data_IF_022497878943
#
_entry.id   IF_022497878943
#
_cell.length_a   1.000
_cell.length_b   1.000
_cell.length_c   1.000
_cell.angle_alpha   90.00
_cell.angle_beta   90.00
_cell.angle_gamma   90.00
#
_symmetry.space_group_name_H-M   'P 1'
#
loop_
_entity.id
_entity.type
_entity.pdbx_description
1 polymer ?
#
# COMPACT_ATOMS: atom_id res chain seq x y z
N UNK A 1 23.62 53.64 35.36
CA UNK A 1 22.27 52.64 35.29
C UNK A 1 22.33 51.63 33.92
N UNK A 2 22.91 50.64 34.01
CA UNK A 2 24.01 49.69 33.32
C UNK A 2 22.70 48.81 31.99
N UNK A 3 22.92 48.62 31.09
CA UNK A 3 21.86 48.16 30.14
C UNK A 3 22.60 47.28 29.95
N UNK A 4 22.57 45.78 30.21
CA UNK A 4 23.30 44.55 29.87
C UNK A 4 22.20 43.82 28.08
N UNK A 5 22.99 44.49 27.36
CA UNK A 5 22.18 43.24 26.45
C UNK A 5 22.98 42.18 26.20
N UNK A 6 21.69 40.72 26.58
CA UNK A 6 22.24 39.73 26.10
C UNK A 6 22.03 39.01 25.46
N UNK A 7 23.06 39.14 24.39
CA UNK A 7 23.02 38.37 22.79
C UNK A 7 23.18 36.89 22.98
N UNK A 8 21.70 36.53 22.59
CA UNK A 8 21.54 34.81 22.03
C UNK A 8 22.08 34.62 21.30
N UNK A 9 23.24 33.87 21.11
CA UNK A 9 23.80 33.13 19.48
C UNK A 9 22.96 32.22 19.79
N UNK A 10 21.93 31.49 19.18
CA UNK A 10 21.18 30.25 18.81
C UNK A 10 22.91 29.43 17.58
N UNK A 11 23.10 28.67 18.50
CA UNK A 11 23.74 27.91 17.86
C UNK A 11 22.78 26.96 17.36
N UNK A 12 22.87 27.21 15.76
CA UNK A 12 21.65 25.52 15.24
C UNK A 12 22.79 24.89 15.29
N UNK A 13 22.89 23.62 16.21
CA UNK A 13 23.25 22.40 15.72
C UNK A 13 22.97 21.70 14.93
N UNK A 14 23.47 21.62 13.29
CA UNK A 14 23.42 20.37 12.88
C UNK A 14 23.28 19.87 12.87
N UNK A 15 22.40 18.66 13.40
CA UNK A 15 22.89 17.02 13.65
C UNK A 15 22.83 16.43 12.24
N UNK A 16 23.94 16.46 11.90
CA UNK A 16 24.57 15.39 10.89
C UNK A 16 24.26 13.83 11.23
N UNK A 17 23.20 13.59 10.46
CA UNK A 17 22.20 12.20 10.49
C UNK A 17 23.68 11.31 9.79
N UNK A 18 24.35 11.35 10.17
CA UNK A 18 25.72 10.15 9.43
C UNK A 18 25.38 9.26 10.13
N UNK A 19 24.26 8.20 9.20
CA UNK A 19 23.55 6.77 9.44
C UNK A 19 23.02 5.98 8.41
N UNK A 20 23.18 6.34 7.18
CA UNK A 20 23.44 5.20 6.35
C UNK A 20 23.79 4.81 5.48
N UNK A 21 24.33 3.65 6.26
CA UNK A 21 25.77 2.87 5.65
C UNK A 21 24.67 2.57 4.40
N UNK A 22 24.95 3.19 3.27
CA UNK A 22 24.79 2.96 1.39
C UNK A 22 26.39 2.21 1.20
N UNK A 23 26.09 1.29 1.03
CA UNK A 23 27.58 0.63 0.55
C UNK A 23 28.17 1.33 -0.61
N UNK A 24 29.21 2.52 -0.52
CA UNK A 24 29.45 2.89 -1.66
C UNK A 24 30.29 2.05 -2.41
N UNK A 25 30.58 1.45 -2.33
CA UNK A 25 31.45 0.24 -2.83
C UNK A 25 30.55 -0.77 -3.96
N UNK A 26 29.50 -0.61 -4.01
CA UNK A 26 28.02 -1.34 -4.74
C UNK A 26 28.15 -0.27 -5.92
N UNK A 27 28.34 1.04 -6.12
CA UNK A 27 28.33 1.61 -6.89
C UNK A 27 29.46 1.97 -7.99
N UNK A 28 30.75 2.12 -7.86
CA UNK A 28 32.43 2.18 -7.86
C UNK A 28 32.79 1.01 -9.11
N UNK A 29 32.05 0.34 -8.75
CA UNK A 29 32.79 -0.85 -9.89
C UNK A 29 32.29 -1.23 -10.89
N UNK A 30 31.16 -0.59 -11.35
CA UNK A 30 29.93 -1.31 -12.28
C UNK A 30 30.36 -0.80 -13.83
N UNK A 31 31.21 0.27 -14.40
CA UNK A 31 31.31 0.88 -15.18
C UNK A 31 30.20 1.61 -15.69
N UNK A 32 29.53 2.13 -14.78
CA UNK A 32 28.74 3.62 -14.76
C UNK A 32 29.54 4.99 -15.00
N UNK A 33 28.63 5.63 -15.78
CA UNK A 33 29.38 6.94 -15.48
C UNK A 33 29.15 8.09 -14.53
N UNK A 34 29.75 9.22 -14.25
CA UNK A 34 29.05 9.57 -13.07
C UNK A 34 28.06 10.24 -13.33
N UNK A 35 27.01 10.45 -14.39
CA UNK A 35 25.90 11.25 -14.48
C UNK A 35 25.06 10.19 -14.58
N UNK A 36 25.55 8.63 -14.52
CA UNK A 36 24.49 7.56 -14.32
C UNK A 36 24.40 7.19 -12.69
N UNK A 37 25.57 7.19 -12.01
CA UNK A 37 26.08 6.93 -10.48
C UNK A 37 24.99 8.01 -9.95
N UNK A 38 25.11 9.51 -9.83
CA UNK A 38 24.72 10.79 -9.56
C UNK A 38 23.13 10.38 -9.49
N UNK A 39 22.25 9.75 -10.69
CA UNK A 39 20.81 9.48 -10.89
C UNK A 39 20.27 8.09 -10.41
N UNK A 40 21.20 6.98 -10.14
CA UNK A 40 20.58 6.06 -9.33
C UNK A 40 20.65 6.49 -7.87
N UNK A 41 21.96 6.85 -7.18
CA UNK A 41 21.80 7.40 -6.06
C UNK A 41 20.86 8.71 -5.23
N UNK A 42 20.57 9.81 -6.42
CA UNK A 42 19.33 10.29 -6.68
C UNK A 42 18.12 9.23 -6.17
N UNK A 43 18.23 8.75 -7.19
CA UNK A 43 16.36 7.91 -6.82
C UNK A 43 16.09 6.94 -5.53
N UNK A 44 17.53 6.35 -5.55
CA UNK A 44 17.52 5.52 -4.40
C UNK A 44 17.36 6.34 -2.94
N UNK A 45 17.74 7.69 -2.74
CA UNK A 45 17.64 8.41 -1.94
C UNK A 45 16.60 8.64 -1.78
N UNK A 46 15.74 9.01 -2.80
CA UNK A 46 14.17 9.53 -2.87
C UNK A 46 13.36 8.58 -2.65
N UNK A 47 13.58 6.89 -2.97
CA UNK A 47 12.73 6.16 -2.22
C UNK A 47 12.77 5.90 -0.47
N UNK A 48 14.19 6.10 -0.13
CA UNK A 48 14.27 5.98 1.20
C UNK A 48 13.57 7.22 2.11
N UNK A 49 13.38 8.36 1.28
CA UNK A 49 12.84 9.32 1.90
C UNK A 49 11.57 8.99 2.27
N UNK A 50 10.92 8.52 1.29
CA UNK A 50 9.44 7.56 1.53
C UNK A 50 9.11 6.55 2.28
N UNK A 51 10.48 5.55 2.97
CA UNK A 51 10.38 4.39 3.61
C UNK A 51 10.28 3.52 2.75
N UNK A 52 10.34 3.35 1.47
CA UNK A 52 10.36 2.45 0.22
C UNK A 52 12.00 1.85 1.04
N UNK A 53 11.58 0.38 0.61
CA UNK A 53 12.66 -0.56 1.20
C UNK A 53 13.50 -1.11 -0.18
N UNK A 54 14.36 -1.46 -0.14
CA UNK A 54 15.18 -2.21 -1.08
C UNK A 54 14.86 -3.85 -1.23
N UNK A 55 14.92 -4.22 -2.48
CA UNK A 55 14.28 -5.54 -2.23
C UNK A 55 15.54 -6.49 -2.11
N UNK A 56 16.25 -6.89 -1.46
CA UNK A 56 17.61 -6.89 -1.33
C UNK A 56 17.95 -8.69 -2.20
N UNK A 57 17.01 -9.39 -2.51
CA UNK A 57 16.84 -10.75 -3.39
C UNK A 57 17.46 -10.46 -4.96
N UNK A 58 16.95 -8.83 -5.15
CA UNK A 58 17.62 -8.42 -6.80
C UNK A 58 18.87 -8.24 -6.58
N UNK A 59 19.48 -8.26 -8.00
CA UNK A 59 21.06 -7.64 -8.20
C UNK A 59 21.20 -6.70 -8.10
N UNK A 60 22.57 -5.77 -8.07
CA UNK A 60 22.88 -4.83 -8.07
C UNK A 60 22.26 -4.48 -9.57
N UNK A 61 23.26 -5.16 -9.90
CA UNK A 61 23.17 -4.94 -11.66
C UNK A 61 21.48 -4.60 -12.06
N UNK A 62 20.47 -5.72 -11.72
CA UNK A 62 19.33 -5.40 -12.40
C UNK A 62 18.65 -4.39 -11.44
N UNK A 63 19.47 -4.02 -10.50
CA UNK A 63 18.16 -3.25 -9.79
C UNK A 63 18.90 -1.66 -10.33
N UNK A 64 20.34 -1.59 -10.49
CA UNK A 64 20.57 -0.31 -11.05
C UNK A 64 20.39 -0.02 -12.73
N UNK A 65 19.83 -0.86 -13.37
CA UNK A 65 19.47 -0.77 -14.72
C UNK A 65 18.26 -0.30 -14.00
N UNK A 66 16.99 -1.05 -13.40
CA UNK A 66 15.84 -0.62 -13.65
C UNK A 66 15.42 1.36 -13.11
N UNK A 67 16.60 1.44 -12.27
CA UNK A 67 17.03 2.73 -12.08
C UNK A 67 17.38 3.87 -12.87
N UNK A 68 18.11 3.43 -13.72
CA UNK A 68 18.49 4.35 -14.87
C UNK A 68 17.28 4.45 -15.91
N UNK A 69 16.37 3.45 -15.69
CA UNK A 69 15.16 3.64 -16.61
C UNK A 69 14.06 4.48 -15.98
N UNK A 70 14.36 4.60 -14.57
CA UNK A 70 13.31 5.40 -14.06
C UNK A 70 13.07 6.73 -14.69
N UNK A 71 11.74 7.50 -14.36
CA UNK A 71 12.14 9.11 -14.53
C UNK A 71 11.46 9.82 -13.20
N UNK A 72 12.87 10.53 -12.90
CA UNK A 72 12.78 11.06 -11.40
C UNK A 72 10.94 11.64 -11.18
N UNK A 73 10.63 12.28 -12.33
CA UNK A 73 9.39 13.42 -11.62
C UNK A 73 8.49 12.49 -11.58
N UNK A 74 8.06 11.46 -12.37
CA UNK A 74 6.97 10.71 -12.13
C UNK A 74 7.05 9.69 -10.51
N UNK A 75 8.40 9.36 -11.05
CA UNK A 75 8.64 8.08 -9.61
C UNK A 75 8.31 9.19 -8.08
N UNK A 76 8.62 10.76 -7.95
CA UNK A 76 8.54 11.63 -7.24
C UNK A 76 7.04 11.73 -6.96
N UNK A 77 6.62 11.65 -8.14
CA UNK A 77 4.80 11.87 -8.16
C UNK A 77 3.81 11.07 -7.19
N UNK A 78 4.76 9.93 -7.65
CA UNK A 78 3.54 8.28 -7.19
C UNK A 78 4.44 8.08 -6.04
N UNK A 79 5.36 8.07 -5.68
CA UNK A 79 5.79 8.02 -4.21
C UNK A 79 5.02 9.23 -3.16
N UNK A 80 4.73 10.44 -3.95
CA UNK A 80 4.15 11.70 -2.61
C UNK A 80 2.34 11.06 -2.34
N UNK A 81 1.90 10.15 -3.70
CA UNK A 81 0.98 10.13 -3.91
C UNK A 81 0.69 8.66 -2.98
N UNK A 82 1.48 7.82 -2.70
CA UNK A 82 0.97 6.45 -2.05
C UNK A 82 1.68 7.69 -0.42
N UNK A 83 2.50 7.93 -0.21
CA UNK A 83 2.61 8.38 1.05
C UNK A 83 1.57 9.46 2.22
N UNK A 84 1.01 9.88 1.07
CA UNK A 84 -0.31 10.47 1.51
C UNK A 84 -1.58 9.33 1.72
N UNK A 85 -1.37 8.39 1.44
CA UNK A 85 -2.46 7.59 1.56
C UNK A 85 -3.51 7.65 0.81
N UNK A 86 -4.45 6.62 -0.25
CA UNK A 86 -5.44 6.95 -0.82
C UNK A 86 -7.03 6.48 -0.38
N UNK A 87 -7.45 7.42 -0.03
CA UNK A 87 -8.92 7.47 0.02
C UNK A 87 -9.99 7.06 -1.32
N UNK A 88 -10.69 5.93 -0.82
CA UNK A 88 -11.33 5.79 -1.86
C UNK A 88 -12.39 6.21 -2.62
N UNK A 89 -12.73 6.94 -3.36
CA UNK A 89 -13.85 7.76 -4.29
C UNK A 89 -15.00 6.20 -4.04
N UNK A 90 -16.29 6.97 -4.21
CA UNK A 90 -17.69 6.01 -3.71
C UNK A 90 -17.64 5.27 -5.50
N UNK A 91 -17.22 4.47 -5.88
CA UNK A 91 -17.29 3.21 -6.53
C UNK A 91 -18.85 2.62 -6.28
N UNK A 92 -19.67 3.12 -7.26
CA UNK A 92 -20.89 2.52 -7.27
C UNK A 92 -20.55 0.88 -8.51
N UNK A 93 -20.76 -0.33 -7.91
CA UNK A 93 -20.20 -1.43 -8.30
C UNK A 93 -21.32 -1.35 -9.60
N UNK A 94 -20.32 -1.68 -10.70
CA UNK A 94 -21.07 -1.56 -12.00
C UNK A 94 -21.79 -3.10 -11.58
N UNK A 95 -23.00 -3.10 -11.73
CA UNK A 95 -23.59 -4.40 -11.55
C UNK A 95 -22.95 -5.52 -12.62
N UNK A 96 -22.11 -6.58 -12.15
CA UNK A 96 -21.83 -7.46 -12.31
C UNK A 96 -23.00 -8.38 -12.30
N UNK A 97 -24.05 -9.14 -13.00
CA UNK A 97 -24.81 -9.75 -13.38
C UNK A 97 -24.97 -10.71 -12.03
N UNK A 98 -26.34 -10.37 -11.59
CA UNK A 98 -27.21 -10.82 -10.64
C UNK A 98 -26.69 -12.71 -10.90
N UNK A 99 -26.11 -13.36 -11.74
CA UNK A 99 -26.03 -14.41 -11.99
C UNK A 99 -25.07 -15.48 -11.20
N UNK A 100 -24.37 -14.28 -10.33
CA UNK A 100 -23.45 -15.27 -8.87
C UNK A 100 -24.13 -14.55 -7.70
N UNK A 101 -25.16 -14.49 -7.36
CA UNK A 101 -25.95 -14.70 -6.32
C UNK A 101 -25.14 -16.17 -5.87
N UNK A 102 -24.02 -16.06 -4.33
CA UNK A 102 -24.74 -17.91 -4.01
C UNK A 102 -26.17 -18.23 -3.93
N UNK A 103 -26.28 -18.73 -4.13
CA UNK A 103 -27.66 -20.17 -4.18
C UNK A 103 -27.30 -20.78 -3.21
N UNK A 104 -28.34 -20.36 -1.92
CA UNK A 104 -28.18 -21.30 -1.04
C UNK A 104 -27.96 -22.79 -0.74
N UNK A 105 -27.15 -23.20 -0.75
CA UNK A 105 -26.91 -25.29 -0.93
C UNK A 105 -27.09 -25.66 0.58
N UNK A 106 -28.07 -26.29 0.51
CA UNK A 106 -28.29 -27.09 2.13
C UNK A 106 -27.45 -27.25 3.21
N UNK A 107 -27.98 -27.36 4.34
CA UNK A 107 -27.54 -27.74 5.51
C UNK A 107 -25.89 -28.43 5.51
N UNK A 108 -24.67 -28.41 5.35
CA UNK A 108 -23.63 -28.38 5.10
C UNK A 108 -23.01 -26.97 5.48
N UNK A 109 -21.96 -26.98 6.64
CA UNK A 109 -21.33 -25.84 6.79
C UNK A 109 -20.61 -25.42 5.54
N UNK A 110 -21.52 -24.41 5.08
CA UNK A 110 -21.10 -24.04 3.15
C UNK A 110 -20.29 -22.74 3.58
N UNK A 111 -19.18 -22.37 3.29
CA UNK A 111 -18.20 -21.25 3.34
C UNK A 111 -19.11 -20.22 2.71
N UNK A 112 -19.36 -18.82 2.47
CA UNK A 112 -20.41 -18.26 2.25
C UNK A 112 -18.93 -17.13 1.78
N UNK A 113 -19.18 -16.34 0.44
CA UNK A 113 -18.07 -15.28 0.07
C UNK A 113 -19.12 -13.90 -0.24
N UNK A 114 -17.89 -13.05 0.20
CA UNK A 114 -18.81 -11.48 -0.37
C UNK A 114 -17.73 -10.72 -0.49
N UNK A 115 -17.46 -10.23 -2.29
CA UNK A 115 -16.68 -9.39 -2.72
C UNK A 115 -16.86 -7.72 -2.03
N UNK A 116 -16.23 -7.15 -1.49
CA UNK A 116 -16.28 -5.91 -1.10
C UNK A 116 -14.99 -4.99 -2.34
N UNK A 117 -15.02 -3.95 -2.65
CA UNK A 117 -14.38 -2.85 -3.65
C UNK A 117 -14.35 -1.51 -3.19
N UNK A 118 -12.78 -1.03 -4.09
CA UNK A 118 -12.13 -0.18 -3.77
C UNK A 118 -11.64 0.53 -5.06
N UNK A 119 -11.75 1.91 -5.47
CA UNK A 119 -11.61 2.00 -7.11
C UNK A 119 -11.02 3.70 -6.51
N UNK A 120 -9.85 4.01 -7.08
CA UNK A 120 -9.12 5.31 -7.04
C UNK A 120 -8.48 5.61 -8.38
N UNK A 121 -9.17 6.84 -8.94
CA UNK A 121 -7.85 7.68 -10.18
C UNK A 121 -7.63 8.69 -9.82
N UNK A 122 -6.42 8.98 -10.01
CA UNK A 122 -5.80 10.28 -10.23
C UNK A 122 -4.87 10.77 -11.49
N UNK A 123 -4.53 11.72 -11.77
CA UNK A 123 -3.20 11.67 -13.01
C UNK A 123 -1.78 10.78 -12.90
N UNK A 124 -1.78 10.55 -11.61
CA UNK A 124 -0.37 10.17 -10.76
C UNK A 124 -0.60 8.56 -11.56
N UNK A 125 -1.73 7.58 -10.60
CA UNK A 125 -1.68 6.52 -10.74
C UNK A 125 -3.20 6.30 -10.72
N UNK A 126 -3.60 5.72 -11.25
CA UNK A 126 -5.23 4.19 -10.61
C UNK A 126 -4.91 3.01 -9.89
N UNK A 127 -5.76 2.93 -9.03
CA UNK A 127 -5.45 1.65 -8.02
C UNK A 127 -6.97 1.11 -8.05
N UNK A 128 -7.61 -0.03 -8.18
CA UNK A 128 -8.27 -1.14 -8.11
C UNK A 128 -8.20 -2.06 -7.11
N UNK A 129 -9.31 -2.27 -6.15
CA UNK A 129 -8.90 -3.41 -4.73
C UNK A 129 -9.52 -3.95 -4.62
N UNK A 130 -9.99 -5.19 -4.30
CA UNK A 130 -10.88 -6.28 -3.83
C UNK A 130 -9.90 -6.73 -2.37
N UNK A 131 -11.58 -7.03 -1.50
CA UNK A 131 -11.18 -7.95 -0.05
C UNK A 131 -12.72 -9.19 -0.42
N UNK A 132 -12.38 -10.72 -0.92
CA UNK A 132 -12.97 -11.38 -0.75
C UNK A 132 -13.41 -11.98 0.94
N UNK A 133 -14.31 -11.45 1.54
CA UNK A 133 -15.07 -11.65 2.60
C UNK A 133 -15.39 -13.52 3.09
N UNK A 134 -14.99 -14.24 3.54
CA UNK A 134 -15.21 -15.55 4.06
C UNK A 134 -15.81 -15.89 4.87
N UNK A 135 -17.20 -16.33 5.28
CA UNK A 135 -17.60 -16.62 6.15
C UNK A 135 -18.21 -17.67 6.36
N UNK A 136 -18.84 -18.59 7.72
CA UNK A 136 -19.27 -19.48 8.16
C UNK A 136 -20.55 -19.31 8.30
N UNK A 137 -21.79 -19.78 7.62
CA UNK A 137 -23.26 -19.75 7.67
C UNK A 137 -24.14 -18.63 7.80
N UNK A 138 -25.08 -18.39 8.08
CA UNK A 138 -26.11 -17.27 7.86
C UNK A 138 -25.78 -16.18 8.98
N UNK A 139 -25.18 -16.33 10.17
CA UNK A 139 -25.01 -15.34 11.03
C UNK A 139 -23.58 -15.55 11.43
N UNK A 140 -22.69 -15.40 10.75
CA UNK A 140 -21.17 -14.81 10.79
C UNK A 140 -21.08 -14.33 12.17
N UNK A 141 -20.07 -14.93 13.28
CA UNK A 141 -19.38 -13.76 14.21
C UNK A 141 -18.45 -13.49 13.56
N UNK A 142 -17.43 -14.10 12.59
CA UNK A 142 -16.27 -13.56 12.11
C UNK A 142 -15.98 -13.51 10.88
N UNK A 143 -15.36 -13.12 10.07
CA UNK A 143 -14.95 -13.46 8.61
C UNK A 143 -13.65 -13.25 8.31
N UNK A 144 -13.13 -14.54 7.30
CA UNK A 144 -11.65 -14.16 6.93
C UNK A 144 -11.63 -13.45 5.72
N UNK A 145 -10.56 -12.80 5.28
CA UNK A 145 -9.99 -11.49 4.47
C UNK A 145 -9.15 -12.17 3.45
N UNK A 146 -9.48 -12.08 2.32
CA UNK A 146 -8.47 -11.99 1.15
C UNK A 146 -8.62 -10.59 0.28
N UNK A 147 -7.22 -10.47 -0.06
CA UNK A 147 -7.36 -8.95 -0.62
C UNK A 147 -6.64 -9.15 -1.88
N UNK A 148 -6.76 -8.63 -2.65
CA UNK A 148 -5.89 -8.06 -4.29
C UNK A 148 -6.05 -6.43 -4.36
N UNK A 149 -5.00 -6.11 -5.35
CA UNK A 149 -4.75 -4.95 -5.74
C UNK A 149 -4.19 -4.96 -6.77
N UNK A 150 -4.56 -4.08 -8.01
CA UNK A 150 -4.52 -4.02 -9.07
C UNK A 150 -3.80 -2.29 -9.19
N UNK A 151 -2.76 -1.82 -9.94
CA UNK A 151 -2.13 -0.43 -10.09
C UNK A 151 -2.29 -0.49 -11.79
N UNK A 152 -2.27 0.76 -11.73
CA UNK A 152 -1.84 0.96 -13.38
C UNK A 152 -0.74 1.07 -14.12
N UNK A 153 -0.41 2.36 -13.06
CA UNK A 153 0.84 3.32 -13.24
C UNK A 153 1.65 3.66 -12.11
N UNK A 154 2.73 3.48 -12.04
CA UNK A 154 3.83 2.22 -12.67
C UNK A 154 3.18 0.93 -12.33
N UNK A 155 3.97 -0.02 -12.94
CA UNK A 155 3.67 -1.63 -12.77
C UNK A 155 4.45 -1.82 -11.19
N UNK A 156 2.95 -1.92 -10.66
CA UNK A 156 3.25 -2.35 -8.83
C UNK A 156 2.46 -3.34 -8.76
N UNK A 157 2.90 -4.49 -8.31
CA UNK A 157 1.72 -5.75 -7.57
C UNK A 157 2.42 -5.82 -6.10
N UNK A 158 0.96 -6.41 -5.69
CA UNK A 158 0.68 -6.39 -4.41
C UNK A 158 0.81 -7.62 -4.23
N UNK A 159 0.96 -8.28 -2.99
CA UNK A 159 1.61 -9.68 -2.07
C UNK A 159 0.50 -9.35 -1.02
N UNK A 160 -0.28 -9.96 -0.78
CA UNK A 160 -1.24 -9.75 0.58
C UNK A 160 -0.34 -10.89 1.71
N UNK A 161 -0.50 -10.40 3.08
CA UNK A 161 -0.10 -10.60 3.77
C UNK A 161 -0.83 -11.92 3.94
N UNK A 162 -1.14 -12.79 5.18
CA UNK A 162 -2.00 -13.68 5.77
C UNK A 162 -3.42 -13.28 5.71
N UNK A 163 -4.17 -14.19 5.47
CA UNK A 163 -5.73 -13.95 5.94
C UNK A 163 -5.87 -13.15 7.00
N UNK A 164 -6.31 -11.75 6.83
CA UNK A 164 -6.95 -10.90 8.12
C UNK A 164 -8.39 -11.60 8.15
N UNK A 165 -8.77 -11.74 9.45
CA UNK A 165 -9.89 -11.84 10.17
C UNK A 165 -9.93 -11.04 11.46
N UNK A 166 -11.32 -10.96 11.23
CA UNK A 166 -12.40 -10.01 12.10
C UNK A 166 -13.61 -10.20 12.70
N UNK A 167 -14.57 -9.40 13.64
CA UNK A 167 -15.69 -10.16 14.57
C UNK A 167 -16.79 -8.69 13.60
N UNK A 168 -17.77 -9.12 14.13
CA UNK A 168 -19.35 -8.18 13.61
C UNK A 168 -19.29 -7.48 15.02
N UNK A 169 -19.45 -5.96 15.50
CA UNK A 169 -20.48 -5.72 16.86
C UNK A 169 -21.72 -5.39 15.81
N UNK A 170 -22.67 -6.29 16.11
CA UNK A 170 -24.03 -6.47 15.82
C UNK A 170 -23.95 -6.59 14.46
N UNK A 171 -24.65 -5.66 13.55
CA UNK A 171 -25.07 -6.23 12.20
C UNK A 171 -23.76 -5.11 11.21
N UNK A 172 -22.48 -3.87 12.32
CA UNK A 172 -21.65 -3.29 11.42
C UNK A 172 -20.14 -4.38 11.93
N UNK A 173 -19.27 -4.48 10.71
CA UNK A 173 -18.17 -4.32 10.96
C UNK A 173 -17.44 -2.64 10.58
N UNK A 174 -17.01 -2.25 11.06
CA UNK A 174 -16.44 -0.82 10.57
C UNK A 174 -14.72 -0.79 10.41
N UNK A 175 -13.85 -2.39 10.72
CA UNK A 175 -12.24 -2.13 10.35
C UNK A 175 -11.96 -3.49 10.05
N UNK A 176 -12.38 -3.42 9.05
CA UNK A 176 -11.63 -4.43 7.85
C UNK A 176 -10.56 -4.40 7.80
N UNK A 177 -9.66 -4.65 8.21
CA UNK A 177 -8.24 -4.58 7.61
C UNK A 177 -7.29 -5.91 6.92
N UNK A 178 -6.71 -5.47 5.94
CA UNK A 178 -6.00 -6.06 4.70
C UNK A 178 -4.77 -5.54 5.15
N UNK A 179 -3.31 -6.39 4.71
CA UNK A 179 -1.97 -5.74 5.04
C UNK A 179 -1.83 -6.49 4.39
N UNK A 180 -0.23 -6.09 3.32
CA UNK A 180 0.72 -6.58 2.11
C UNK A 180 1.36 -5.87 1.76
N UNK A 181 2.38 -6.46 0.57
CA UNK A 181 3.56 -5.54 0.25
C UNK A 181 3.25 -5.20 -1.15
N UNK A 182 3.56 -3.90 -1.58
CA UNK A 182 3.32 -3.25 -2.63
C UNK A 182 4.78 -4.10 -2.55
N UNK A 183 5.21 -3.85 -4.31
CA UNK A 183 6.72 -4.02 -5.14
C UNK A 183 6.25 -2.64 -5.99
N UNK A 184 7.54 -1.91 -6.49
CA UNK A 184 7.91 -0.76 -7.15
C UNK A 184 8.67 -1.24 -8.06
N UNK A 185 8.25 -1.91 -9.50
CA UNK A 185 9.17 -2.85 -10.22
C UNK A 185 9.30 -3.91 -9.89
N UNK A 186 11.19 -4.63 -9.62
CA UNK A 186 10.96 -5.40 -9.08
C UNK A 186 11.85 -5.19 -8.06
N UNK A 187 12.44 -4.14 -7.40
CA UNK A 187 13.78 -3.40 -6.85
C UNK A 187 13.14 -2.95 -5.51
N UNK A 188 12.09 -2.62 -5.29
CA UNK A 188 11.61 -1.43 -4.18
C UNK A 188 10.68 -1.89 -3.75
N UNK A 189 10.09 -1.95 -2.13
CA UNK A 189 8.75 -2.86 -1.60
C UNK A 189 8.91 -1.53 -0.48
N UNK A 190 7.59 -1.87 0.14
CA UNK A 190 6.79 -1.26 0.88
C UNK A 190 5.03 -1.10 1.93
N UNK A 191 5.60 -1.56 3.06
CA UNK A 191 4.19 -2.13 3.36
C UNK A 191 2.96 -1.63 3.44
N UNK A 192 1.91 -1.88 3.02
CA UNK A 192 0.52 -1.56 3.41
C UNK A 192 -0.17 -1.90 3.83
N UNK A 193 -1.30 -1.21 4.53
CA UNK A 193 -3.01 -1.58 4.93
C UNK A 193 -4.28 -1.28 4.09
N UNK A 194 -4.86 -1.86 3.39
CA UNK A 194 -6.60 -1.35 3.20
C UNK A 194 -7.13 -1.54 4.30
N UNK A 195 -8.46 -0.55 4.08
CA UNK A 195 -9.14 -0.30 5.18
C UNK A 195 -10.19 -0.42 4.97
N UNK A 196 -11.63 -1.18 5.33
CA UNK A 196 -12.83 -0.97 4.82
C UNK A 196 -13.68 -1.01 6.24
N UNK A 197 -15.49 -1.59 5.40
CA UNK A 197 -15.87 -2.04 6.52
C UNK A 197 -16.93 -2.94 5.53
N UNK A 198 -18.17 -3.50 6.04
CA UNK A 198 -19.15 -4.38 5.88
C UNK A 198 -20.59 -4.71 6.81
N UNK A 199 -21.62 -4.97 6.68
CA UNK A 199 -22.83 -5.06 7.37
C UNK A 199 -23.62 -6.19 6.62
N UNK A 200 -24.22 -7.04 7.71
CA UNK A 200 -24.89 -7.73 7.35
C UNK A 200 -26.19 -7.50 7.38
N UNK A 201 -27.25 -8.11 6.74
CA UNK A 201 -28.82 -7.77 6.61
C UNK A 201 -29.19 -8.32 7.96
N UNK A 202 -30.65 -8.31 8.46
CA UNK A 202 -31.63 -8.96 9.17
C UNK A 202 -31.81 -10.72 9.30
N UNK A 203 -30.90 -11.06 8.01
CA UNK A 203 -31.01 -12.67 8.00
C UNK A 203 -29.52 -12.88 8.40
N UNK A 204 -28.82 -11.99 8.32
CA UNK A 204 -27.15 -12.12 9.31
C UNK A 204 -26.29 -12.29 7.59
N UNK A 205 -26.86 -12.39 6.86
CA UNK A 205 -25.95 -12.81 5.88
C UNK A 205 -25.37 -10.79 5.39
N UNK A 206 -24.05 -11.04 4.70
CA UNK A 206 -23.22 -10.06 4.70
C UNK A 206 -23.41 -9.47 3.33
N UNK A 207 -24.38 -8.37 3.06
CA UNK A 207 -25.18 -7.76 1.99
C UNK A 207 -24.39 -6.75 1.22
N UNK A 208 -23.65 -5.94 2.30
CA UNK A 208 -22.80 -4.43 1.84
C UNK A 208 -21.31 -4.52 2.35
N UNK A 209 -20.56 -3.47 1.57
CA UNK A 209 -19.10 -3.39 2.20
C UNK A 209 -18.53 -2.48 1.29
N UNK A 210 -17.39 -1.84 1.41
CA UNK A 210 -16.71 -0.82 0.93
C UNK A 210 -15.59 -0.98 1.53
N UNK A 211 -14.25 -0.90 0.28
CA UNK A 211 -13.01 -0.25 0.84
C UNK A 211 -12.88 0.63 1.15
N UNK A 212 -12.46 1.52 2.15
CA UNK A 212 -12.38 2.99 2.12
C UNK A 212 -11.24 3.80 2.13
N UNK A 213 -9.89 2.95 1.77
CA UNK A 213 -8.59 3.54 2.33
C UNK A 213 -7.78 2.44 2.19
N UNK A 214 -6.33 2.88 1.63
CA UNK A 214 -5.33 2.34 1.40
C UNK A 214 -4.04 2.94 2.14
N UNK A 215 -3.38 2.83 2.65
CA UNK A 215 -2.52 3.36 3.83
C UNK A 215 -0.93 2.36 4.08
N UNK A 216 0.38 3.06 4.20
CA UNK A 216 1.75 3.12 4.34
C UNK A 216 1.19 2.78 5.65
N UNK A 217 2.37 1.66 6.45
CA UNK A 217 1.91 1.30 7.46
C UNK A 217 3.75 0.56 8.12
#
# INVERSE_FOLDING_TARGET
>A
MKKFLLSLATAFSFVLFLGSCTNEEDINNNGYSDKEKTKIETLMNLFDSYGWELDTTVSIEQRNKELLEMDYEKTKSFLEYMSNGIEFDNFEPTQQNEDNAPKALSNTRSTMTFPIYGSHSSAVASSQTTMILSYDGPKPSSVTIQSTSVSSNPATTWTPDEYGSFNFSGNKCDNIKATGMIKYGSIYKHKYEMVGWCSKNSSGIVDDGKITGFHAI
#
